data_IF_009745928495
#
_entry.id   IF_009745928495
#
_cell.length_a   1.000
_cell.length_b   1.000
_cell.length_c   1.000
_cell.angle_alpha   90.00
_cell.angle_beta   90.00
_cell.angle_gamma   90.00
#
_symmetry.space_group_name_H-M   'P 1'
#
loop_
_entity.id
_entity.type
_entity.pdbx_description
1 polymer ?
#
# COMPACT_ATOMS: atom_id res chain seq x y z
N UNK A 1 25.77 -1.40 3.19
CA UNK A 1 25.28 -0.60 2.43
C UNK A 1 23.71 -0.55 2.59
N UNK A 2 22.61 -0.39 2.86
CA UNK A 2 21.40 -0.92 3.03
C UNK A 2 20.88 -0.14 1.46
N UNK A 3 20.08 -0.95 0.52
CA UNK A 3 19.44 -0.25 -0.49
C UNK A 3 18.01 0.70 -0.60
N UNK A 4 18.34 1.43 -1.09
CA UNK A 4 17.37 2.74 -1.18
C UNK A 4 16.43 2.45 -2.09
N UNK A 5 15.35 2.83 -1.70
CA UNK A 5 14.12 2.63 -2.85
C UNK A 5 13.75 4.01 -3.54
N UNK A 6 13.27 4.69 -4.32
CA UNK A 6 12.89 6.22 -4.19
C UNK A 6 11.71 6.42 -5.01
N UNK A 7 11.16 7.06 -4.39
CA UNK A 7 9.10 7.24 -5.20
C UNK A 7 9.12 8.25 -5.11
N UNK A 8 8.45 8.39 -6.54
CA UNK A 8 7.85 9.45 -7.33
C UNK A 8 6.16 9.00 -6.95
N UNK A 9 5.37 10.25 -6.85
CA UNK A 9 3.92 9.84 -6.52
C UNK A 9 3.51 11.18 -7.11
N UNK A 10 2.45 10.88 -7.88
CA UNK A 10 1.57 11.90 -8.76
C UNK A 10 0.14 12.14 -8.10
N UNK A 11 0.37 13.04 -6.76
CA UNK A 11 -1.17 13.56 -6.46
C UNK A 11 -2.14 14.22 -7.59
N UNK A 12 -3.24 14.02 -7.25
CA UNK A 12 -4.72 14.37 -7.72
C UNK A 12 -4.77 15.76 -8.14
N UNK A 13 -3.36 16.68 -7.72
CA UNK A 13 -3.58 17.61 -8.01
C UNK A 13 -2.33 18.36 -9.06
N UNK A 14 -2.19 17.29 -9.77
CA UNK A 14 -0.84 17.09 -10.73
C UNK A 14 0.60 17.39 -9.89
N UNK A 15 0.86 17.21 -8.47
CA UNK A 15 2.10 17.58 -8.13
C UNK A 15 3.35 16.43 -7.67
N UNK A 16 4.25 16.56 -7.95
CA UNK A 16 5.39 15.83 -7.79
C UNK A 16 5.84 15.39 -6.06
N UNK A 17 5.56 14.18 -5.37
CA UNK A 17 6.17 13.98 -4.19
C UNK A 17 6.86 13.45 -4.26
N UNK A 18 8.33 13.76 -4.41
CA UNK A 18 9.63 12.50 -4.40
C UNK A 18 10.42 12.48 -3.05
N UNK A 19 10.15 11.02 -2.64
CA UNK A 19 10.93 10.63 -0.94
C UNK A 19 11.56 9.11 -1.73
N UNK A 20 12.77 9.05 -0.30
CA UNK A 20 13.48 7.79 -0.04
C UNK A 20 13.29 7.25 0.90
N UNK A 21 13.49 5.99 1.11
CA UNK A 21 12.93 5.11 1.39
C UNK A 21 14.24 3.89 1.69
N UNK A 22 14.62 3.37 3.02
CA UNK A 22 15.31 2.27 3.08
C UNK A 22 14.60 1.09 2.80
N UNK A 23 15.20 0.18 2.16
CA UNK A 23 14.71 -1.27 1.89
C UNK A 23 13.44 -1.83 2.83
N UNK A 24 14.17 -1.76 3.88
CA UNK A 24 13.85 -2.79 4.99
C UNK A 24 12.20 -2.11 5.49
N UNK A 25 12.26 -0.97 5.01
CA UNK A 25 10.87 0.30 5.55
C UNK A 25 9.88 0.31 4.54
N UNK A 26 10.37 0.32 2.88
CA UNK A 26 9.56 -0.46 1.84
C UNK A 26 8.74 -1.73 2.44
N UNK A 27 10.19 -2.88 2.80
CA UNK A 27 8.73 -4.48 2.87
C UNK A 27 7.67 -4.13 3.94
N UNK A 28 8.58 -3.47 5.06
CA UNK A 28 7.10 -3.18 6.34
C UNK A 28 6.13 -2.26 5.79
N UNK A 29 5.99 -1.54 4.87
CA UNK A 29 4.87 -0.83 4.02
C UNK A 29 4.00 -2.08 2.96
N UNK A 30 5.41 -2.53 2.65
CA UNK A 30 4.75 -3.52 1.60
C UNK A 30 4.12 -4.28 1.90
N UNK A 31 4.27 -4.86 3.19
CA UNK A 31 3.98 -6.38 4.01
C UNK A 31 2.27 -5.42 5.19
N UNK A 32 1.97 -4.33 5.52
CA UNK A 32 0.70 -3.48 6.03
C UNK A 32 0.09 -3.37 4.49
N UNK A 33 0.16 -3.06 3.87
CA UNK A 33 -0.66 -2.82 2.44
C UNK A 33 -1.64 -4.28 2.19
N UNK A 34 -0.42 -5.24 1.83
CA UNK A 34 -1.31 -6.45 1.57
C UNK A 34 -1.99 -6.88 2.72
N UNK A 35 -1.69 -6.79 3.73
CA UNK A 35 -2.45 -7.35 4.91
C UNK A 35 -3.78 -6.11 4.63
N UNK A 36 -4.04 -5.25 4.87
CA UNK A 36 -5.44 -4.01 4.77
C UNK A 36 -6.15 -4.73 3.86
N UNK A 37 -5.26 -5.04 2.29
CA UNK A 37 -6.10 -5.07 0.84
C UNK A 37 -6.76 -7.32 1.22
N UNK A 38 -6.22 -8.01 2.39
CA UNK A 38 -6.51 -9.02 2.24
C UNK A 38 -7.73 -8.73 3.23
N UNK A 39 -7.78 -8.03 4.20
CA UNK A 39 -8.69 -7.99 5.21
C UNK A 39 -9.86 -7.15 4.48
N UNK A 40 -9.85 -6.05 3.77
CA UNK A 40 -10.82 -6.03 2.68
C UNK A 40 -11.63 -6.96 1.82
N UNK A 41 -10.48 -7.59 1.24
CA UNK A 41 -11.42 -8.81 -0.02
C UNK A 41 -12.15 -9.91 1.43
N UNK A 42 -12.08 -10.14 2.31
CA UNK A 42 -12.10 -10.98 3.70
C UNK A 42 -14.00 -9.95 3.53
N UNK A 43 -13.91 -8.88 4.22
CA UNK A 43 -14.68 -7.96 4.41
C UNK A 43 -15.99 -7.79 3.30
N UNK A 44 -15.19 -7.78 2.02
CA UNK A 44 -16.34 -7.73 0.99
C UNK A 44 -16.94 -9.13 0.61
N UNK A 45 -16.14 -10.00 0.60
CA UNK A 45 -16.89 -11.35 0.64
C UNK A 45 -17.76 -11.71 1.58
N UNK A 46 -17.84 -11.65 2.75
CA UNK A 46 -18.33 -11.37 3.66
C UNK A 46 -19.70 -10.41 3.51
N UNK A 47 -20.22 -9.33 3.00
CA UNK A 47 -21.10 -8.65 2.72
C UNK A 47 -21.67 -8.85 2.01
N UNK A 48 -21.10 -9.30 0.81
CA UNK A 48 -21.85 -10.12 -0.77
C UNK A 48 -23.00 -11.33 -0.24
N UNK A 49 -22.26 -11.85 0.93
CA UNK A 49 -22.76 -13.10 1.45
C UNK A 49 -24.16 -12.62 2.20
N UNK A 50 -24.18 -11.68 2.78
CA UNK A 50 -25.60 -11.21 3.41
C UNK A 50 -26.11 -10.37 2.66
N UNK A 51 -26.39 -10.09 1.56
CA UNK A 51 -26.96 -9.67 0.31
C UNK A 51 -28.31 -10.57 -0.58
N UNK A 52 -27.92 -11.59 0.11
CA UNK A 52 -28.30 -13.04 -0.19
C UNK A 52 -29.60 -13.82 0.61
#
# INVERSE_FOLDING_TARGET
MEPIVVFEILTRNNEKICFECKLTKFNQLRFAVAYVLKEINSIEEKAIFKAL
#
